data_IF_255494851303
#
_entry.id   IF_255494851303
#
_cell.length_a   1.000
_cell.length_b   1.000
_cell.length_c   1.000
_cell.angle_alpha   90.00
_cell.angle_beta   90.00
_cell.angle_gamma   90.00
#
_symmetry.space_group_name_H-M   'P 1'
#
loop_
_entity.id
_entity.type
_entity.pdbx_description
1 polymer ?
#
# COMPACT_ATOMS: atom_id res chain seq x y z
N UNK A 1 -1.56 10.89 14.56
CA UNK A 1 -0.82 10.79 13.77
C UNK A 1 -0.78 11.83 12.91
N UNK A 2 -0.16 12.36 12.21
CA UNK A 2 -0.53 13.82 11.05
C UNK A 2 0.07 13.22 10.15
N UNK A 3 -1.10 12.51 9.30
CA UNK A 3 -0.80 12.54 7.58
C UNK A 3 -0.11 13.52 6.77
N UNK A 4 -0.50 14.63 7.12
CA UNK A 4 0.37 15.41 6.12
C UNK A 4 2.46 15.44 6.45
N UNK A 5 2.60 14.98 7.54
CA UNK A 5 4.01 14.90 7.81
C UNK A 5 4.14 13.31 7.13
N UNK A 6 3.47 12.27 7.53
CA UNK A 6 3.70 10.90 6.55
C UNK A 6 4.08 11.24 5.04
N UNK A 7 2.69 11.68 5.05
CA UNK A 7 2.87 12.17 3.45
C UNK A 7 3.90 12.89 2.81
N UNK A 8 4.72 13.61 3.60
CA UNK A 8 5.70 14.30 3.01
C UNK A 8 6.93 13.49 2.81
N UNK A 9 7.28 12.54 4.18
CA UNK A 9 8.03 11.53 4.26
C UNK A 9 8.39 10.37 2.89
N UNK A 10 6.47 10.05 2.87
CA UNK A 10 7.06 8.85 1.87
C UNK A 10 7.39 9.67 0.84
N UNK A 11 6.63 10.86 0.43
CA UNK A 11 6.56 11.48 -1.13
C UNK A 11 8.04 11.90 -1.44
N UNK A 12 9.08 12.51 -0.46
CA UNK A 12 10.40 12.65 -0.15
C UNK A 12 10.97 11.18 -0.54
N UNK A 13 10.46 10.07 -0.52
CA UNK A 13 11.52 8.26 -0.61
C UNK A 13 10.85 8.20 -1.99
N UNK A 14 9.56 8.61 -2.32
CA UNK A 14 9.25 8.53 -3.43
C UNK A 14 10.22 9.00 -4.61
N UNK A 15 10.43 10.17 -4.29
CA UNK A 15 11.61 10.75 -5.24
C UNK A 15 12.35 10.52 -5.30
N UNK A 16 13.24 10.44 -4.39
CA UNK A 16 14.26 9.58 -4.38
C UNK A 16 14.67 8.21 -4.92
N UNK A 17 13.25 7.39 -5.37
CA UNK A 17 13.40 6.22 -5.40
C UNK A 17 13.14 6.16 -6.67
N UNK A 18 12.39 7.40 -7.52
CA UNK A 18 11.68 7.37 -9.15
C UNK A 18 13.03 7.61 -9.54
N UNK A 19 13.42 6.99 -10.47
CA UNK A 19 14.04 7.49 -12.42
C UNK A 19 13.40 6.75 -13.19
N UNK A 20 13.46 7.97 -14.04
CA UNK A 20 12.77 7.89 -15.25
C UNK A 20 13.78 7.27 -16.51
N UNK A 21 13.42 5.46 -16.40
CA UNK A 21 14.02 5.00 -16.91
C UNK A 21 12.65 3.89 -18.09
N UNK A 22 13.45 3.73 -19.19
CA UNK A 22 12.58 3.38 -19.85
C UNK A 22 12.58 1.83 -20.00
N UNK A 23 10.92 1.36 -20.34
CA UNK A 23 10.33 0.36 -20.35
C UNK A 23 10.52 -0.22 -18.62
N UNK A 24 10.71 0.45 -17.74
CA UNK A 24 10.81 0.10 -16.50
C UNK A 24 9.22 0.50 -15.96
N UNK A 25 8.41 -0.38 -15.29
CA UNK A 25 7.33 -0.11 -14.23
C UNK A 25 7.42 0.08 -13.06
N UNK A 26 6.88 1.51 -12.62
CA UNK A 26 6.50 1.73 -11.28
C UNK A 26 5.62 1.76 -10.23
N UNK A 27 5.62 0.90 -9.40
CA UNK A 27 4.17 1.08 -8.95
C UNK A 27 4.47 1.21 -7.33
N UNK A 28 3.53 1.38 -6.06
CA UNK A 28 3.58 1.95 -4.77
C UNK A 28 2.84 0.88 -3.94
N UNK A 29 2.79 -0.41 -3.58
CA UNK A 29 2.44 -1.09 -2.78
C UNK A 29 2.37 -1.22 -1.46
N UNK A 30 0.73 -0.96 -1.23
CA UNK A 30 0.77 -0.44 -0.06
C UNK A 30 0.05 -1.83 0.95
N UNK A 31 0.74 -2.30 1.99
CA UNK A 31 0.60 -4.01 2.14
C UNK A 31 0.09 -3.78 3.99
N UNK A 32 -1.21 -3.95 4.49
CA UNK A 32 -1.45 -4.00 5.35
C UNK A 32 -1.38 -5.52 6.30
N UNK A 33 -0.18 -5.41 7.23
CA UNK A 33 0.18 -6.09 7.82
C UNK A 33 -0.97 -6.45 9.15
N UNK A 34 -1.72 -7.52 9.26
CA UNK A 34 -2.90 -7.67 10.27
C UNK A 34 -2.17 -8.01 11.69
N UNK A 35 -0.67 -8.87 11.59
CA UNK A 35 -0.36 -9.44 12.63
C UNK A 35 0.43 -7.95 13.21
N UNK A 36 1.11 -7.07 13.32
CA UNK A 36 1.46 -5.85 13.59
C UNK A 36 0.57 -4.84 13.64
N UNK A 37 -0.40 -4.79 12.94
CA UNK A 37 -1.64 -3.79 13.06
C UNK A 37 -0.97 -2.55 12.01
N UNK A 38 0.30 -2.85 11.10
CA UNK A 38 0.84 -1.37 10.79
C UNK A 38 0.28 -1.31 8.90
N UNK A 39 0.98 -0.64 8.47
CA UNK A 39 0.53 -0.27 6.70
C UNK A 39 2.24 0.27 6.20
N UNK A 40 2.56 -1.03 5.27
CA UNK A 40 4.11 -0.56 4.89
C UNK A 40 3.86 -0.52 3.34
N UNK A 41 4.32 1.01 2.91
CA UNK A 41 4.53 1.41 1.85
C UNK A 41 6.08 0.98 0.82
N UNK A 42 5.54 0.00 -0.10
CA UNK A 42 6.99 -0.20 -0.68
C UNK A 42 6.69 0.10 -2.39
N UNK A 43 8.06 0.54 -3.12
CA UNK A 43 8.00 0.99 -4.25
C UNK A 43 8.61 -0.45 -5.23
N UNK A 44 7.52 -0.56 -5.87
CA UNK A 44 8.10 -2.48 -6.98
C UNK A 44 8.24 -0.99 -7.93
N UNK A 45 9.66 -2.05 -8.63
CA UNK A 45 10.23 -1.29 -9.50
C UNK A 45 10.26 -3.15 -10.37
N UNK A 46 9.41 -2.77 -11.86
CA UNK A 46 9.46 -4.17 -12.66
C UNK A 46 10.45 -3.91 -13.71
N UNK A 47 11.43 -3.73 -14.89
CA UNK A 47 11.61 -4.03 -15.98
C UNK A 47 11.95 -5.35 -16.86
N UNK A 48 11.52 -5.68 -17.69
CA UNK A 48 11.53 -7.04 -18.40
C UNK A 48 12.37 -7.71 -18.69
N UNK A 49 13.54 -7.22 -18.74
CA UNK A 49 14.91 -7.77 -19.06
C UNK A 49 15.94 -8.10 -17.63
N UNK A 50 15.31 -7.37 -16.19
CA UNK A 50 15.92 -7.17 -15.26
C UNK A 50 14.78 -8.18 -13.47
N UNK A 51 15.49 -8.73 -12.98
CA UNK A 51 14.62 -9.01 -11.15
C UNK A 51 14.04 -7.83 -11.17
N UNK A 52 12.51 -7.91 -10.67
CA UNK A 52 11.76 -7.06 -10.14
C UNK A 52 12.33 -6.55 -8.49
N UNK A 53 11.96 -5.84 -7.79
CA UNK A 53 12.30 -5.11 -6.97
C UNK A 53 11.21 -4.59 -5.88
N UNK A 54 11.27 -4.57 -4.60
CA UNK A 54 10.57 -3.63 -3.67
C UNK A 54 11.99 -2.97 -2.75
N UNK A 55 11.20 -1.79 -2.75
CA UNK A 55 11.97 -0.77 -2.26
C UNK A 55 11.37 -0.17 -0.95
N UNK A 56 11.60 -0.22 0.65
CA UNK A 56 10.87 -0.13 1.04
C UNK A 56 10.49 1.58 1.37
N UNK A 57 9.27 2.34 1.34
CA UNK A 57 9.23 3.20 1.55
C UNK A 57 9.22 4.07 2.94
N UNK A 58 7.85 3.52 3.42
CA UNK A 58 7.76 3.85 5.01
C UNK A 58 6.88 2.52 5.80
N UNK A 59 6.87 2.44 7.16
CA UNK A 59 6.02 1.78 7.61
C UNK A 59 5.61 2.84 8.43
N UNK A 60 3.90 2.75 8.45
CA UNK A 60 2.64 3.42 9.41
C UNK A 60 2.26 2.61 10.60
N UNK A 61 2.77 2.64 12.12
CA UNK A 61 2.48 1.92 12.84
C UNK A 61 0.34 2.30 13.29
N UNK A 62 0.02 1.71 12.11
CA UNK A 62 -1.68 2.25 12.74
C UNK A 62 -2.20 0.70 11.87
N UNK A 63 -3.38 0.83 12.17
CA UNK A 63 -4.51 -0.08 11.44
C UNK A 63 -5.53 0.64 11.41
N UNK A 64 -5.72 2.15 11.42
CA UNK A 64 -7.12 3.22 11.09
C UNK A 64 -6.73 3.37 9.88
N UNK A 65 -8.12 2.68 8.93
CA UNK A 65 -8.40 2.98 7.59
C UNK A 65 -8.86 4.46 7.24
N UNK A 66 -9.35 5.15 8.03
CA UNK A 66 -9.47 6.40 7.93
C UNK A 66 -8.41 7.42 8.17
N UNK A 67 -7.32 7.06 8.56
CA UNK A 67 -6.21 7.70 8.68
C UNK A 67 -5.37 7.42 7.40
N UNK A 68 -5.11 6.02 6.85
CA UNK A 68 -5.02 5.53 5.51
C UNK A 68 -5.61 6.28 4.15
N UNK A 69 -7.04 6.47 4.50
CA UNK A 69 -7.49 6.37 2.91
C UNK A 69 -7.26 8.29 3.54
N UNK A 70 -6.88 9.07 3.89
CA UNK A 70 -6.28 10.22 4.26
C UNK A 70 -5.18 10.31 4.04
N UNK A 71 -3.76 9.73 3.98
CA UNK A 71 -2.49 9.51 3.71
C UNK A 71 -2.59 9.29 2.29
N UNK A 72 -3.14 8.57 1.47
CA UNK A 72 -3.53 8.02 0.25
C UNK A 72 -3.57 8.97 -0.49
N UNK A 73 -4.72 9.77 -0.15
CA UNK A 73 -5.22 10.92 -1.24
C UNK A 73 -3.81 12.05 -1.25
N UNK A 74 -3.12 12.67 0.01
CA UNK A 74 -2.02 12.91 0.01
C UNK A 74 -1.08 12.43 -0.52
N UNK A 75 -0.45 11.22 -1.13
CA UNK A 75 0.25 10.33 -1.91
C UNK A 75 -0.05 10.80 -3.58
N UNK A 76 -1.18 10.49 -3.61
CA UNK A 76 -2.00 10.47 -5.11
C UNK A 76 -2.27 11.77 -5.97
N UNK A 77 -2.03 12.86 -4.99
CA UNK A 77 -1.78 14.26 -5.15
C UNK A 77 -0.41 14.90 -5.64
N UNK A 78 0.90 13.87 -4.96
CA UNK A 78 1.77 14.31 -5.23
C UNK A 78 2.53 13.40 -6.42
N UNK A 79 2.08 12.09 -6.69
CA UNK A 79 2.65 11.18 -7.99
C UNK A 79 1.67 10.73 -8.31
N UNK A 80 1.87 10.58 -9.35
CA UNK A 80 0.89 9.33 -10.70
C UNK A 80 1.16 8.33 -11.07
N UNK A 81 2.31 7.99 -10.11
CA UNK A 81 1.92 6.18 -9.95
C UNK A 81 0.84 5.57 -9.80
N UNK A 82 0.64 4.40 -10.23
CA UNK A 82 -0.09 3.34 -9.76
C UNK A 82 0.16 2.86 -8.41
N UNK A 83 -1.03 2.85 -6.95
CA UNK A 83 -1.25 2.36 -6.25
C UNK A 83 -1.80 1.34 -5.81
N UNK A 84 -1.03 -0.18 -5.71
CA UNK A 84 -1.14 -1.32 -5.55
C UNK A 84 -1.71 -1.88 -3.93
N UNK A 85 -3.03 -2.47 -3.60
CA UNK A 85 -3.10 -2.90 -2.18
C UNK A 85 -3.22 -4.29 -1.95
N UNK A 86 -2.25 -4.97 -0.58
CA UNK A 86 -2.09 -6.11 -0.62
C UNK A 86 -2.63 -6.51 0.87
N UNK A 87 -2.82 -7.79 1.48
CA UNK A 87 -3.57 -7.81 2.39
C UNK A 87 -4.71 -7.17 3.31
N UNK A 88 -5.49 -6.15 1.90
CA UNK A 88 -6.72 -5.56 2.55
C UNK A 88 -8.45 -6.68 1.74
N UNK A 89 -7.80 -7.68 1.33
CA UNK A 89 -9.18 -8.32 1.66
C UNK A 89 -10.28 -8.45 2.18
N UNK A 90 -11.24 -8.19 2.34
CA UNK A 90 -12.57 -8.25 2.91
C UNK A 90 -12.46 -6.70 3.60
N UNK A 91 -11.78 -5.73 3.44
CA UNK A 91 -11.42 -4.38 3.95
C UNK A 91 -12.29 -3.27 2.96
N UNK A 92 -12.44 -2.21 3.35
CA UNK A 92 -13.36 -1.34 2.56
C UNK A 92 -12.80 0.38 2.91
N UNK A 93 -12.76 0.97 1.80
CA UNK A 93 -12.92 2.33 2.11
C UNK A 93 -13.47 3.08 2.96
N UNK A 94 -13.33 3.55 4.18
CA UNK A 94 -14.66 4.15 5.15
C UNK A 94 -14.87 5.35 4.53
N UNK A 95 -15.00 6.23 3.19
CA UNK A 95 -15.30 6.97 2.99
C UNK A 95 -16.93 6.33 2.03
N UNK A 96 -16.52 6.06 1.35
CA UNK A 96 -17.50 4.82 -0.34
C UNK A 96 -17.67 3.17 0.06
N UNK A 97 -17.54 2.71 1.40
CA UNK A 97 -17.58 1.44 1.17
C UNK A 97 -17.17 0.35 0.19
N UNK A 98 -16.66 0.90 -0.49
CA UNK A 98 -15.64 0.15 -1.95
C UNK A 98 -14.46 -0.51 -1.04
N UNK A 99 -14.59 -2.02 -1.59
CA UNK A 99 -13.53 -2.57 -1.33
C UNK A 99 -12.43 -2.00 -1.76
N UNK A 100 -11.35 -2.38 -0.89
CA UNK A 100 -9.99 -1.88 -1.24
C UNK A 100 -8.95 -3.09 -2.12
N UNK A 101 -9.33 -3.91 -2.01
CA UNK A 101 -8.73 -5.07 -2.96
C UNK A 101 -9.54 -5.82 -3.72
N UNK A 102 -9.47 -6.05 -4.55
CA UNK A 102 -10.14 -6.86 -5.46
C UNK A 102 -9.95 -8.32 -5.48
N UNK A 103 -11.01 -9.29 -5.25
CA UNK A 103 -10.90 -11.04 -4.55
C UNK A 103 -9.46 -11.40 -5.22
N UNK A 104 -8.44 -11.54 -5.88
CA UNK A 104 -7.41 -12.06 -6.34
C UNK A 104 -6.66 -12.39 -4.63
N UNK A 105 -7.22 -13.16 -4.31
CA UNK A 105 -6.32 -13.69 -2.63
C UNK A 105 -4.91 -14.00 -3.11
N UNK A 106 -4.05 -13.34 -2.58
CA UNK A 106 -2.60 -14.34 -2.45
C UNK A 106 -2.64 -14.70 -0.82
N UNK A 107 -1.66 -15.74 -0.94
CA UNK A 107 -2.11 -16.93 0.14
C UNK A 107 -2.06 -16.30 1.45
N UNK A 108 -1.85 -15.47 1.85
CA UNK A 108 -1.88 -14.10 3.09
C UNK A 108 -3.15 -13.95 3.00
N UNK A 109 -3.64 -13.49 2.60
CA UNK A 109 -5.23 -12.74 2.79
C UNK A 109 -6.36 -14.06 2.99
N UNK A 110 -6.12 -15.83 2.43
CA UNK A 110 -6.62 -17.17 3.08
C UNK A 110 -6.74 -17.07 4.64
N UNK A 111 -5.13 -17.01 4.78
CA UNK A 111 -5.19 -16.90 6.28
C UNK A 111 -6.12 -16.61 7.24
N UNK A 112 -5.75 -14.75 7.36
CA UNK A 112 -6.82 -13.71 7.53
C UNK A 112 -8.08 -13.88 7.98
N UNK A 113 -8.80 -14.34 6.64
CA UNK A 113 -9.57 -14.39 6.25
C UNK A 113 -10.49 -15.57 6.85
N UNK A 114 -9.64 -16.56 7.21
CA UNK A 114 -10.50 -17.45 7.96
C UNK A 114 -10.20 -17.30 8.98
N UNK A 115 -9.44 -16.96 10.08
CA UNK A 115 -9.42 -16.08 11.32
C UNK A 115 -10.66 -15.39 11.59
N UNK A 116 -11.08 -14.47 10.50
CA UNK A 116 -12.10 -13.59 10.86
C UNK A 116 -13.41 -14.03 11.08
N UNK A 117 -13.47 -15.31 9.75
CA UNK A 117 -14.99 -15.69 10.02
C UNK A 117 -14.97 -16.80 11.02
N UNK A 118 -14.06 -17.06 11.83
CA UNK A 118 -14.20 -18.14 13.53
C UNK A 118 -14.27 -17.34 14.47
N UNK A 119 -14.28 -16.03 14.27
CA UNK A 119 -13.97 -14.99 15.67
C UNK A 119 -15.71 -14.05 15.29
N UNK A 120 -16.52 -14.63 14.75
CA UNK A 120 -18.08 -14.33 14.84
C UNK A 120 -19.27 -15.45 15.33
#
# INVERSE_FOLDING_TARGET
>A
MNSDKEAALINERIDASFKRLPNTRYQINVVFNHYSKDFNFLMYVAHPKKRSRSIPLHTVETDDLVYLESLIKRIKAHTQLTITYTGFVGEKWPSDLQPIQKTSAVGDDTQYLKEKKRGN
#
